data_IF_522675144393
#
_entry.id   IF_522675144393
#
_cell.length_a   1.000
_cell.length_b   1.000
_cell.length_c   1.000
_cell.angle_alpha   90.00
_cell.angle_beta   90.00
_cell.angle_gamma   90.00
#
_symmetry.space_group_name_H-M   'P 1'
#
loop_
_entity.id
_entity.type
_entity.pdbx_description
1 polymer ?
#
# COMPACT_ATOMS: atom_id res chain seq x y z
N UNK A 1 -7.32 5.24 -13.65
CA UNK A 1 -8.16 5.97 -12.68
C UNK A 1 -8.81 5.76 -11.61
N UNK A 2 -8.58 5.87 -10.65
CA UNK A 2 -9.32 5.22 -9.14
C UNK A 2 -10.32 5.99 -9.43
N UNK A 3 -11.31 5.42 -8.78
CA UNK A 3 -12.81 5.46 -8.55
C UNK A 3 -12.49 6.88 -7.16
N UNK A 4 -13.27 7.68 -7.10
CA UNK A 4 -13.01 8.59 -5.76
C UNK A 4 -11.94 9.50 -5.43
N UNK A 5 -10.93 9.41 -6.08
CA UNK A 5 -9.67 10.13 -6.10
C UNK A 5 -9.58 11.42 -6.51
N UNK A 6 -10.38 11.51 -6.74
CA UNK A 6 -10.49 13.32 -7.22
C UNK A 6 -10.89 14.10 -5.93
N UNK A 7 -12.02 13.05 -5.53
CA UNK A 7 -12.85 13.77 -4.30
C UNK A 7 -12.17 13.36 -2.94
N UNK A 8 -10.63 12.97 -3.09
CA UNK A 8 -10.41 12.58 -1.99
C UNK A 8 -9.22 13.70 -2.61
N UNK A 9 -8.71 14.12 -2.93
CA UNK A 9 -7.73 15.18 -3.41
C UNK A 9 -8.01 16.57 -3.10
N UNK A 10 -9.51 16.41 -4.01
CA UNK A 10 -10.04 18.18 -3.49
C UNK A 10 -10.40 18.13 -1.84
N UNK A 11 -10.24 17.55 -1.02
CA UNK A 11 -10.89 16.65 0.02
C UNK A 11 -9.38 17.72 1.12
N UNK A 12 -8.85 16.30 0.35
CA UNK A 12 -7.37 16.85 1.64
C UNK A 12 -6.11 17.46 0.79
N UNK A 13 -6.37 18.70 -0.30
CA UNK A 13 -5.21 19.46 -0.75
C UNK A 13 -4.82 20.18 -0.13
N UNK A 14 -5.52 20.74 1.40
CA UNK A 14 -4.78 21.50 2.58
C UNK A 14 -4.14 20.79 3.08
N UNK A 15 -4.19 19.14 3.32
CA UNK A 15 -3.40 18.29 4.04
C UNK A 15 -2.56 17.26 3.29
N UNK A 16 -2.16 17.68 1.87
CA UNK A 16 -1.60 16.77 1.30
C UNK A 16 0.27 15.84 1.86
N UNK A 17 0.59 17.13 2.59
CA UNK A 17 1.71 16.64 3.42
C UNK A 17 1.58 15.56 4.93
N UNK A 18 -0.06 15.26 5.11
CA UNK A 18 -0.44 14.60 6.14
C UNK A 18 -0.59 12.97 5.91
N UNK A 19 -0.50 12.65 4.86
CA UNK A 19 -1.09 11.46 4.32
C UNK A 19 -0.70 10.75 2.96
N UNK A 20 -0.24 9.74 2.93
CA UNK A 20 0.91 9.25 1.20
C UNK A 20 -0.41 7.89 1.43
N UNK A 21 -0.28 7.97 -0.13
CA UNK A 21 -1.12 6.81 -0.57
C UNK A 21 -0.26 5.89 -1.18
N UNK A 22 -0.73 4.93 -0.89
CA UNK A 22 0.00 3.27 -0.95
C UNK A 22 -0.68 2.22 -1.68
N UNK A 23 -0.04 1.02 -1.87
CA UNK A 23 -1.07 -0.60 -2.31
C UNK A 23 -1.49 0.26 -3.75
N UNK A 24 -2.71 -0.43 -4.18
CA UNK A 24 -3.33 -0.41 -5.31
C UNK A 24 -2.99 1.41 -6.35
N UNK A 25 -3.73 1.95 -5.29
CA UNK A 25 -3.47 3.52 -5.92
C UNK A 25 -2.50 4.38 -6.30
N UNK A 26 -1.14 3.87 -5.43
CA UNK A 26 -0.15 4.76 -5.82
C UNK A 26 0.39 3.81 -7.08
N UNK A 27 0.16 2.45 -7.02
CA UNK A 27 0.54 1.85 -8.49
C UNK A 27 -0.03 2.37 -9.97
N UNK A 28 -1.27 2.14 -9.77
CA UNK A 28 -2.50 2.94 -10.83
C UNK A 28 -1.49 4.50 -11.38
N UNK A 29 -1.25 5.55 -10.42
CA UNK A 29 -0.49 6.69 -10.54
C UNK A 29 0.54 6.41 -11.20
N UNK A 30 1.47 5.66 -10.71
CA UNK A 30 2.65 5.22 -10.65
C UNK A 30 3.04 4.83 -12.52
N UNK A 31 2.31 3.96 -12.85
CA UNK A 31 1.78 3.55 -14.59
C UNK A 31 1.17 4.44 -15.28
N UNK A 32 0.12 5.16 -14.84
CA UNK A 32 -0.13 6.02 -15.48
C UNK A 32 0.83 7.56 -15.74
N UNK A 33 1.24 7.56 -15.32
CA UNK A 33 2.86 8.84 -15.14
C UNK A 33 3.83 8.24 -15.93
N UNK A 34 3.97 6.97 -16.35
CA UNK A 34 4.69 6.16 -17.14
C UNK A 34 3.97 5.94 -18.89
N UNK A 35 2.85 6.54 -18.73
CA UNK A 35 1.95 5.85 -20.19
C UNK A 35 1.53 4.57 -20.27
N UNK A 36 1.54 4.00 -18.83
CA UNK A 36 1.03 2.70 -19.24
C UNK A 36 -0.40 2.47 -18.55
N UNK A 37 -0.77 1.23 -18.27
CA UNK A 37 -2.09 0.93 -17.11
C UNK A 37 -1.66 0.27 -15.80
N UNK A 38 -2.58 0.31 -15.35
CA UNK A 38 -2.30 -0.89 -13.76
C UNK A 38 -3.74 -1.47 -14.08
N UNK A 39 -3.49 -2.35 -12.95
CA UNK A 39 -4.89 -3.24 -12.74
C UNK A 39 -5.76 -2.75 -11.88
N UNK A 40 -7.25 -2.61 -11.92
CA UNK A 40 -8.51 -1.48 -11.23
C UNK A 40 -8.19 -1.83 -9.91
N UNK A 41 -8.16 -0.68 -8.98
CA UNK A 41 -8.25 -0.62 -7.86
C UNK A 41 -9.60 0.34 -7.63
N UNK A 42 -10.33 -0.21 -6.38
CA UNK A 42 -11.16 0.92 -5.87
C UNK A 42 -10.98 1.32 -4.26
N UNK A 43 -9.85 0.91 -3.67
CA UNK A 43 -9.59 0.83 -2.40
C UNK A 43 -8.29 2.18 -2.71
N UNK A 44 -8.43 2.57 -1.24
CA UNK A 44 -7.41 3.60 -1.09
C UNK A 44 -6.38 3.27 0.56
N UNK A 45 -5.26 2.91 0.00
CA UNK A 45 -4.01 2.46 1.19
C UNK A 45 -3.39 3.69 1.56
N UNK A 46 -3.94 4.17 2.79
CA UNK A 46 -3.22 5.74 3.17
C UNK A 46 -2.56 5.56 4.55
N UNK A 47 -1.33 5.57 4.59
CA UNK A 47 -0.14 5.86 5.18
C UNK A 47 -0.44 7.28 5.93
N UNK A 48 -0.81 7.58 7.80
CA UNK A 48 -0.24 8.30 8.57
C UNK A 48 0.44 9.02 8.27
N UNK A 49 1.59 9.98 7.82
CA UNK A 49 2.23 10.92 8.34
C UNK A 49 2.73 11.66 9.48
N UNK A 50 2.91 11.15 10.72
CA UNK A 50 2.27 10.98 12.12
C UNK A 50 3.26 12.56 12.60
N UNK A 51 4.33 12.88 11.96
CA UNK A 51 5.17 14.03 12.03
C UNK A 51 4.21 15.27 11.60
N UNK A 52 3.74 14.93 10.77
CA UNK A 52 2.99 15.84 10.20
C UNK A 52 1.64 16.31 10.48
N UNK A 53 0.91 15.29 11.67
CA UNK A 53 -0.60 15.48 11.63
C UNK A 53 -0.73 15.96 12.44
N UNK A 54 -1.48 17.05 12.23
CA UNK A 54 -2.33 18.14 13.71
C UNK A 54 -4.32 17.57 13.40
N UNK A 55 -4.88 18.57 14.61
CA UNK A 55 -6.03 18.15 14.57
C UNK A 55 -7.44 18.49 13.70
N UNK A 56 -6.99 19.61 12.64
CA UNK A 56 -7.28 19.86 11.53
C UNK A 56 -7.50 18.76 10.55
N UNK A 57 -6.35 18.07 10.80
CA UNK A 57 -6.35 16.49 9.56
C UNK A 57 -7.69 15.60 10.23
N UNK A 58 -7.76 15.77 11.16
CA UNK A 58 -8.22 14.15 11.81
C UNK A 58 -9.71 14.57 11.76
N UNK A 59 -9.74 16.12 11.86
CA UNK A 59 -11.38 16.42 11.52
C UNK A 59 -11.65 16.80 10.28
N UNK A 60 -11.27 16.77 9.40
CA UNK A 60 -11.21 16.98 7.88
C UNK A 60 -10.91 15.34 7.54
N UNK A 61 -10.58 14.27 7.83
CA UNK A 61 -10.57 12.76 7.78
C UNK A 61 -12.27 12.69 8.23
N UNK A 62 -12.70 12.92 9.35
CA UNK A 62 -13.79 12.38 9.87
C UNK A 62 -15.23 13.39 8.82
N UNK A 63 -14.95 13.81 8.72
CA UNK A 63 -15.54 15.08 7.64
C UNK A 63 -16.03 14.19 6.44
N UNK A 64 -14.72 13.92 5.72
CA UNK A 64 -14.78 12.97 4.99
C UNK A 64 -15.59 11.90 4.86
N UNK A 65 -15.33 11.19 5.86
CA UNK A 65 -15.74 9.96 6.35
C UNK A 65 -17.55 10.27 6.58
N UNK A 66 -17.89 10.68 7.23
CA UNK A 66 -19.72 11.35 7.26
C UNK A 66 -19.80 12.41 5.59
N UNK A 67 -19.17 12.65 4.99
CA UNK A 67 -19.56 13.42 3.67
C UNK A 67 -19.45 12.08 2.62
N UNK A 68 -18.82 11.49 2.79
CA UNK A 68 -19.43 9.90 2.04
C UNK A 68 -20.26 9.25 2.46
N UNK A 69 -20.67 9.12 3.72
CA UNK A 69 -21.64 8.15 4.03
C UNK A 69 -20.85 7.03 4.35
N UNK A 70 -19.94 6.60 4.81
CA UNK A 70 -19.12 5.39 5.35
C UNK A 70 -20.10 4.41 6.68
N UNK A 71 -20.52 3.33 6.26
CA UNK A 71 -21.66 2.89 7.39
C UNK A 71 -21.05 1.89 7.58
N UNK A 72 -19.77 1.17 7.17
CA UNK A 72 -19.15 0.16 8.00
C UNK A 72 -17.47 1.01 9.15
N UNK A 73 -17.12 1.09 9.97
CA UNK A 73 -16.24 1.65 10.40
C UNK A 73 -15.36 0.74 11.48
N UNK A 74 -14.31 0.33 10.74
CA UNK A 74 -13.55 -0.75 11.92
C UNK A 74 -12.15 0.04 12.08
N UNK A 75 -11.26 -0.84 13.49
CA UNK A 75 -10.41 -0.42 13.71
C UNK A 75 -9.99 -1.99 14.44
N UNK A 76 -8.44 -2.23 14.07
CA UNK A 76 -7.90 -3.21 14.52
C UNK A 76 -7.70 -3.20 15.49
N UNK A 77 -7.32 -4.27 16.03
CA UNK A 77 -6.75 -4.50 17.43
C UNK A 77 -5.36 -4.68 18.21
N UNK A 78 -5.08 -4.89 19.27
CA UNK A 78 -3.81 -5.05 19.75
C UNK A 78 -2.93 -4.30 19.19
N UNK A 79 -1.44 -4.54 18.77
CA UNK A 79 -0.64 -3.95 18.35
C UNK A 79 -0.32 -3.09 17.46
N UNK A 80 -1.23 -3.77 16.50
CA UNK A 80 -1.63 -2.96 14.91
C UNK A 80 -2.51 -1.82 15.03
N UNK A 81 -2.09 -0.86 14.39
CA UNK A 81 -3.21 0.31 14.14
C UNK A 81 -3.39 0.48 12.88
N UNK A 82 -4.81 0.05 12.23
CA UNK A 82 -5.23 0.44 11.14
C UNK A 82 -6.89 0.45 11.40
N UNK A 83 -7.49 1.29 10.62
CA UNK A 83 -8.86 1.63 10.33
C UNK A 83 -9.03 1.17 9.05
N UNK A 84 -10.45 0.80 9.47
CA UNK A 84 -11.30 0.37 7.77
C UNK A 84 -12.64 1.16 7.62
N UNK A 85 -12.39 1.99 6.99
CA UNK A 85 -14.15 2.90 6.47
C UNK A 85 -14.82 1.91 4.93
N UNK A 86 -15.65 1.59 4.85
CA UNK A 86 -16.03 0.71 3.74
C UNK A 86 -18.01 1.17 3.73
N UNK A 87 -17.98 0.96 2.40
CA UNK A 87 -19.94 1.11 1.95
C UNK A 87 -19.98 2.42 2.06
N UNK A 88 -19.20 3.58 1.59
CA UNK A 88 -19.87 4.88 1.31
C UNK A 88 -21.58 4.68 0.56
N UNK A 89 -22.35 5.75 0.95
CA UNK A 89 -23.11 6.07 0.50
C UNK A 89 -23.22 6.18 -0.81
N UNK A 90 -22.71 7.46 -1.14
CA UNK A 90 -22.26 8.01 -1.72
C UNK A 90 -20.80 7.88 -3.10
N UNK A 91 -21.48 6.95 -4.14
CA UNK A 91 -21.10 6.32 -5.11
C UNK A 91 -20.02 6.90 -5.83
N UNK A 92 -19.52 8.19 -5.67
CA UNK A 92 -18.48 8.94 -5.91
C UNK A 92 -17.34 9.32 -5.40
N UNK A 93 -17.25 8.64 -4.08
CA UNK A 93 -16.26 8.29 -2.76
C UNK A 93 -15.40 6.98 -3.41
N UNK A 94 -14.06 6.93 -3.10
CA UNK A 94 -13.20 5.75 -3.21
C UNK A 94 -14.33 4.12 -2.32
N UNK A 95 -14.28 2.78 -2.81
CA UNK A 95 -14.93 1.81 -1.53
C UNK A 95 -14.63 1.91 -0.46
N UNK A 96 -13.73 2.01 -0.39
CA UNK A 96 -12.79 1.48 1.22
C UNK A 96 -11.78 2.63 0.60
N UNK A 97 -11.79 3.13 2.27
CA UNK A 97 -10.37 3.86 2.98
C UNK A 97 -9.99 2.71 4.05
N UNK A 98 -8.43 2.11 3.94
CA UNK A 98 -7.55 1.45 4.71
C UNK A 98 -6.88 2.89 5.23
N UNK A 99 -6.52 2.60 6.46
CA UNK A 99 -5.73 3.75 7.65
C UNK A 99 -4.93 3.10 8.04
N UNK A 100 -3.40 3.83 7.50
CA UNK A 100 -2.54 2.74 9.25
C UNK A 100 -1.50 3.92 9.34
N UNK A 101 -2.11 3.79 10.43
CA UNK A 101 -1.33 4.86 12.31
C UNK A 101 -0.21 4.20 12.58
N UNK A 102 1.24 4.79 13.07
CA UNK A 102 1.86 4.16 13.81
C UNK A 102 1.97 4.91 15.35
N UNK A 103 0.46 5.42 15.58
CA UNK A 103 0.16 6.12 16.61
C UNK A 103 -1.32 5.54 16.83
N UNK A 104 -1.25 4.55 18.17
CA UNK A 104 -3.08 4.41 18.48
C UNK A 104 -3.64 5.31 18.66
N UNK A 105 -4.72 5.14 18.21
CA UNK A 105 -6.12 5.28 18.77
C UNK A 105 -6.22 7.55 18.17
N UNK A 106 -5.12 7.51 16.78
CA UNK A 106 -5.14 8.55 16.59
C UNK A 106 -6.40 9.48 16.01
N UNK A 107 -7.45 8.35 15.37
CA UNK A 107 -8.69 9.11 15.29
C UNK A 107 -10.14 8.99 16.60
N UNK A 108 -9.92 8.26 17.65
CA UNK A 108 -10.25 8.29 18.74
C UNK A 108 -10.58 9.66 18.92
N UNK A 109 -10.22 10.43 19.15
CA UNK A 109 -10.31 11.89 19.83
C UNK A 109 -11.61 12.88 19.50
N UNK A 110 -12.27 11.54 18.45
CA UNK A 110 -13.45 12.91 17.82
C UNK A 110 -14.49 12.40 18.67
N UNK A 111 -15.57 13.26 19.08
CA UNK A 111 -16.60 12.92 19.20
C UNK A 111 -17.74 12.45 18.45
N UNK A 112 -18.39 11.12 18.86
CA UNK A 112 -18.90 10.47 17.47
C UNK A 112 -17.97 9.65 16.50
N UNK A 113 -17.00 9.47 16.63
CA UNK A 113 -15.97 8.28 16.58
C UNK A 113 -16.46 7.04 16.90
N UNK A 114 -17.51 6.36 16.66
CA UNK A 114 -18.20 5.00 16.86
C UNK A 114 -17.23 4.11 15.85
N UNK A 115 -16.54 3.43 15.97
CA UNK A 115 -15.71 2.08 15.89
C UNK A 115 -16.01 0.94 15.76
N UNK A 116 -16.00 0.01 15.39
CA UNK A 116 -16.33 -1.68 15.68
C UNK A 116 -15.44 -2.24 15.06
N UNK A 117 -14.91 -3.27 16.26
CA UNK A 117 -13.93 -3.94 15.83
C UNK A 117 -13.39 -4.55 14.64
N UNK A 118 -12.73 -5.11 13.96
CA UNK A 118 -12.35 -5.41 12.79
C UNK A 118 -12.41 -7.50 13.38
N UNK A 119 -13.15 -8.65 12.98
CA UNK A 119 -13.24 -9.74 13.13
C UNK A 119 -12.12 -10.15 13.20
N UNK A 120 -12.00 -11.36 13.77
CA UNK A 120 -10.25 -11.47 13.92
C UNK A 120 -9.70 -12.54 12.79
N UNK A 121 -10.62 -12.69 12.07
CA UNK A 121 -10.40 -13.36 10.37
C UNK A 121 -10.13 -13.07 9.34
N UNK A 122 -10.54 -11.28 9.54
CA UNK A 122 -10.17 -10.52 8.83
C UNK A 122 -9.40 -9.48 8.82
N UNK A 123 -8.74 -9.71 10.58
CA UNK A 123 -7.89 -8.46 10.69
C UNK A 123 -6.37 -9.09 10.53
N UNK A 124 -5.88 -8.93 9.16
CA UNK A 124 -5.23 -9.42 8.40
C UNK A 124 -4.79 -8.28 7.52
N UNK A 125 -3.75 -7.56 7.66
CA UNK A 125 -3.52 -5.95 7.01
C UNK A 125 -1.90 -6.89 7.12
N UNK A 126 -0.85 -7.35 6.11
CA UNK A 126 0.28 -7.23 5.83
C UNK A 126 1.03 -5.97 5.94
N UNK A 127 0.50 -5.02 4.87
CA UNK A 127 0.72 -3.86 5.19
C UNK A 127 1.07 -2.71 6.64
N UNK A 128 -0.24 -3.05 7.42
CA UNK A 128 -0.48 -2.81 8.98
C UNK A 128 0.96 -3.24 9.47
N UNK A 129 1.46 -4.32 9.24
CA UNK A 129 2.56 -5.25 10.03
C UNK A 129 3.99 -4.66 9.66
N UNK A 130 4.10 -4.49 8.21
CA UNK A 130 4.97 -3.84 7.43
C UNK A 130 5.41 -1.79 8.09
N UNK A 131 4.57 -1.65 8.62
CA UNK A 131 4.34 0.06 8.88
C UNK A 131 4.87 0.19 10.37
N UNK A 132 4.77 -0.98 11.21
CA UNK A 132 5.34 -0.96 12.69
C UNK A 132 6.67 -1.05 12.56
N UNK A 133 7.41 -1.45 11.72
CA UNK A 133 8.72 -1.33 11.46
C UNK A 133 9.70 0.07 11.14
N UNK A 134 9.91 0.70 12.18
CA UNK A 134 10.20 1.90 12.12
C UNK A 134 11.29 2.36 10.35
N UNK A 135 12.49 1.56 10.82
CA UNK A 135 13.18 1.77 9.34
C UNK A 135 12.29 1.38 7.67
N UNK A 136 11.27 0.27 7.79
CA UNK A 136 10.96 0.47 6.64
C UNK A 136 9.47 1.34 6.68
N UNK A 137 9.41 2.20 7.42
CA UNK A 137 8.21 2.95 7.70
C UNK A 137 8.81 4.48 6.95
N UNK A 138 9.92 4.79 7.68
CA UNK A 138 11.01 6.24 7.56
C UNK A 138 11.51 5.89 6.13
N UNK A 139 11.57 4.88 5.21
CA UNK A 139 12.44 4.51 3.97
C UNK A 139 11.20 4.45 3.18
N UNK A 140 10.17 4.13 3.48
CA UNK A 140 8.91 4.45 2.85
C UNK A 140 8.60 5.96 1.99
N UNK A 141 8.53 6.52 3.44
CA UNK A 141 8.33 7.86 3.37
C UNK A 141 9.42 9.00 2.98
N UNK A 142 10.30 8.42 2.79
CA UNK A 142 11.57 8.75 2.05
C UNK A 142 11.48 8.65 0.61
N UNK A 143 10.63 7.73 0.33
CA UNK A 143 10.12 7.48 -1.55
C UNK A 143 8.66 8.13 -1.43
N UNK A 144 8.56 9.14 -1.00
CA UNK A 144 7.13 9.84 -1.38
C UNK A 144 7.17 11.33 -2.59
N UNK A 145 6.22 11.16 -3.56
CA UNK A 145 6.60 11.90 -4.58
C UNK A 145 4.83 12.35 -4.54
N UNK A 146 5.52 13.85 -5.60
CA UNK A 146 3.59 14.26 -5.13
C UNK A 146 3.17 14.55 -7.00
N UNK A 147 2.02 14.34 -7.03
CA UNK A 147 1.28 14.69 -8.58
C UNK A 147 -0.01 15.36 -8.27
N UNK A 148 -0.60 16.16 -8.91
CA UNK A 148 -1.74 16.84 -8.95
C UNK A 148 -2.04 17.00 -7.35
N UNK A 149 -1.06 17.13 -6.55
CA UNK A 149 -1.53 17.73 -5.33
C UNK A 149 -2.05 16.12 -4.39
N UNK A 150 -1.54 14.93 -5.11
CA UNK A 150 -1.68 13.85 -4.06
C UNK A 150 -0.14 13.63 -3.92
N UNK A 151 0.02 12.69 -2.50
CA UNK A 151 1.31 12.11 -2.23
C UNK A 151 1.09 11.03 -2.13
N UNK A 152 1.93 10.50 -2.92
CA UNK A 152 2.08 8.83 -3.13
C UNK A 152 3.42 8.29 -3.37
N UNK A 153 3.87 6.60 -2.86
CA UNK A 153 4.87 6.35 -3.16
C UNK A 153 5.23 5.46 -4.37
N UNK A 154 6.51 5.94 -5.18
CA UNK A 154 7.17 5.44 -6.04
C UNK A 154 7.37 3.90 -6.30
N UNK A 155 6.97 3.58 -7.69
CA UNK A 155 7.41 1.96 -7.88
C UNK A 155 8.57 1.33 -7.08
N UNK A 156 9.90 2.04 -6.71
CA UNK A 156 11.20 1.72 -6.25
C UNK A 156 10.47 1.25 -4.74
N UNK A 157 9.15 2.02 -4.03
CA UNK A 157 9.10 1.64 -2.57
C UNK A 157 7.60 0.57 -2.65
N UNK A 158 6.87 1.00 -3.86
CA UNK A 158 6.23 -0.21 -3.53
C UNK A 158 6.38 -1.46 -4.05
N UNK A 159 7.34 -1.79 -4.46
CA UNK A 159 7.98 -3.07 -4.98
C UNK A 159 8.48 -3.93 -3.53
N UNK A 160 8.93 -3.31 -2.51
CA UNK A 160 9.45 -3.85 -1.81
C UNK A 160 7.96 -4.07 -0.77
N UNK A 161 6.59 -3.70 -0.67
CA UNK A 161 5.42 -3.45 0.07
C UNK A 161 4.81 -4.75 -0.45
N UNK A 162 4.77 -4.75 -1.87
CA UNK A 162 4.31 -6.01 -2.51
C UNK A 162 5.10 -7.23 -2.34
N UNK A 163 6.23 -7.28 -2.34
CA UNK A 163 7.47 -8.33 -1.76
C UNK A 163 6.71 -8.78 -0.52
N UNK A 164 6.90 -8.01 0.25
CA UNK A 164 6.63 -8.87 1.91
C UNK A 164 5.08 -8.89 2.41
N UNK A 165 4.63 -8.84 1.38
CA UNK A 165 2.48 -8.79 1.56
C UNK A 165 2.41 -9.84 0.87
N UNK A 166 3.60 -10.81 -0.45
CA UNK A 166 3.07 -12.18 -1.02
C UNK A 166 3.74 -12.49 -0.36
N UNK A 167 5.03 -12.62 0.70
CA UNK A 167 5.79 -13.74 1.61
C UNK A 167 4.63 -14.33 3.08
N UNK A 168 3.83 -12.37 3.47
CA UNK A 168 3.53 -13.25 4.31
C UNK A 168 2.12 -13.78 3.72
N UNK A 169 1.14 -13.67 2.82
CA UNK A 169 0.39 -14.36 2.31
C UNK A 169 0.10 -15.71 2.11
N UNK A 170 1.73 -15.74 1.70
CA UNK A 170 2.07 -16.94 1.25
C UNK A 170 2.55 -17.98 2.35
N UNK A 171 3.23 -17.70 3.21
CA UNK A 171 3.72 -18.49 4.46
C UNK A 171 2.42 -18.23 5.30
N UNK A 172 1.05 -17.58 5.84
CA UNK A 172 0.13 -18.10 6.58
C UNK A 172 -0.54 -19.11 5.81
N UNK A 173 -0.93 -19.11 3.90
CA UNK A 173 -1.78 -19.74 3.35
C UNK A 173 -0.99 -21.11 3.95
N UNK A 174 0.30 -21.08 3.70
CA UNK A 174 1.38 -22.70 4.10
C UNK A 174 1.08 -23.27 5.69
N UNK A 175 0.74 -22.24 6.44
CA UNK A 175 0.52 -22.73 7.76
C UNK A 175 -0.63 -22.95 8.14
N UNK A 176 -1.80 -22.90 7.14
CA UNK A 176 -3.22 -23.19 6.84
C UNK A 176 -4.23 -22.40 7.14
N UNK A 177 -4.16 -21.02 7.39
CA UNK A 177 -4.33 -19.74 7.39
C UNK A 177 -5.75 -19.88 5.95
N UNK A 178 -7.12 -19.26 5.92
CA UNK A 178 -7.78 -18.91 5.07
C UNK A 178 -7.29 -17.62 4.42
N UNK A 179 -6.36 -17.88 3.08
CA UNK A 179 -5.89 -17.22 2.43
C UNK A 179 -6.48 -17.09 1.13
N UNK A 180 -7.48 -15.94 0.13
CA UNK A 180 -7.24 -15.99 -0.90
C UNK A 180 -5.85 -16.23 -2.20
N UNK A 181 -6.19 -17.02 -2.99
CA UNK A 181 -4.69 -17.03 -3.84
C UNK A 181 -5.08 -16.30 -5.02
N UNK A 182 -6.08 -15.45 -4.95
CA UNK A 182 -6.01 -14.16 -5.68
C UNK A 182 -5.08 -12.83 -4.95
N UNK A 183 -5.22 -12.92 -3.68
CA UNK A 183 -4.93 -11.53 -3.00
C UNK A 183 -3.05 -12.06 -3.62
N UNK A 184 -2.67 -13.62 -2.81
CA UNK A 184 -1.18 -13.89 -3.34
C UNK A 184 -0.99 -13.45 -4.24
N UNK A 185 -1.37 -14.28 -5.32
CA UNK A 185 -1.41 -13.42 -7.16
C UNK A 185 -1.33 -12.32 -7.62
N UNK A 186 -1.92 -11.30 -7.12
CA UNK A 186 -1.91 -10.12 -7.33
C UNK A 186 -0.79 -9.09 -6.52
N UNK A 187 -0.21 -9.92 -5.61
CA UNK A 187 0.70 -9.02 -5.28
C UNK A 187 2.41 -9.57 -5.78
N UNK A 188 1.94 -10.62 -6.04
CA UNK A 188 3.21 -10.74 -6.84
C UNK A 188 3.31 -10.46 -8.28
N UNK A 189 2.31 -10.45 -9.08
CA UNK A 189 1.86 -10.01 -10.39
C UNK A 189 2.33 -7.99 -10.09
N UNK A 190 1.60 -7.59 -9.16
CA UNK A 190 2.38 -6.35 -8.69
C UNK A 190 3.57 -5.69 -8.96
N UNK A 191 4.56 -6.88 -8.01
CA UNK A 191 5.68 -6.54 -8.32
C UNK A 191 6.48 -6.55 -9.69
N UNK A 192 6.27 -7.46 -10.61
CA UNK A 192 6.19 -7.53 -11.95
C UNK A 192 5.43 -6.28 -12.80
N UNK A 193 4.72 -6.00 -12.79
CA UNK A 193 4.26 -4.48 -13.26
C UNK A 193 4.93 -3.37 -12.93
N UNK A 194 5.51 -3.26 -11.65
CA UNK A 194 6.01 -2.17 -11.16
C UNK A 194 7.15 -2.38 -11.73
N UNK A 195 8.20 -3.29 -11.73
CA UNK A 195 9.56 -3.26 -12.45
C UNK A 195 9.78 -2.74 -13.83
N UNK A 196 8.41 -2.69 -14.66
CA UNK A 196 8.21 -2.38 -15.57
C UNK A 196 8.82 -0.41 -15.88
N UNK A 197 8.72 -0.09 -14.75
CA UNK A 197 8.58 1.18 -14.66
C UNK A 197 9.38 2.08 -13.51
N UNK A 198 10.34 0.85 -13.07
CA UNK A 198 11.48 1.28 -11.91
C UNK A 198 12.24 1.76 -12.42
N UNK A 199 13.08 3.02 -12.01
CA UNK A 199 14.21 3.94 -12.23
C UNK A 199 15.58 3.04 -11.88
N UNK A 200 16.23 2.08 -13.31
CA UNK A 200 17.42 1.06 -12.95
C UNK A 200 18.58 2.45 -12.30
N UNK A 201 18.38 3.12 -12.40
CA UNK A 201 19.22 4.68 -11.90
C UNK A 201 19.02 4.49 -10.04
N UNK A 202 17.82 3.80 -9.82
CA UNK A 202 17.58 4.41 -8.42
C UNK A 202 18.46 3.43 -7.50
N UNK A 203 18.85 4.74 -6.42
CA UNK A 203 20.16 4.36 -5.40
C UNK A 203 19.18 4.63 -4.37
N UNK A 204 19.53 4.25 -2.84
CA UNK A 204 18.88 4.95 -1.56
C UNK A 204 19.43 4.04 -0.44
N UNK A 205 19.62 4.54 0.41
CA UNK A 205 20.02 3.34 1.64
C UNK A 205 18.77 2.45 2.19
N UNK A 206 18.84 1.51 1.71
CA UNK A 206 17.83 -0.17 1.55
C UNK A 206 18.05 -0.18 3.11
N UNK A 207 16.52 0.16 4.05
CA UNK A 207 17.11 -0.97 4.95
C UNK A 207 17.39 -1.98 5.55
N UNK A 208 18.23 -2.87 6.18
CA UNK A 208 18.44 -4.19 6.55
C UNK A 208 16.89 -5.34 6.20
N UNK A 209 15.57 -4.37 6.64
CA UNK A 209 14.74 -5.43 7.21
C UNK A 209 14.05 -5.43 5.46
N UNK A 210 14.09 -4.49 4.71
CA UNK A 210 13.78 -4.33 3.32
C UNK A 210 14.51 -5.30 2.41
N UNK A 211 15.67 -5.22 2.56
CA UNK A 211 16.82 -5.60 1.63
C UNK A 211 16.46 -7.39 2.05
N UNK A 212 16.58 -8.00 3.34
CA UNK A 212 16.23 -9.22 3.60
C UNK A 212 14.95 -9.60 3.10
N UNK A 213 13.73 -8.87 3.11
CA UNK A 213 12.44 -9.50 3.06
C UNK A 213 12.46 -9.22 1.05
N UNK A 214 13.53 -8.54 0.60
CA UNK A 214 13.59 -8.19 -0.90
C UNK A 214 14.07 -9.78 -1.44
N UNK A 215 15.39 -10.45 -0.42
CA UNK A 215 15.56 -11.12 -0.75
C UNK A 215 15.55 -12.45 -0.77
N UNK A 216 14.68 -12.99 0.14
CA UNK A 216 13.50 -14.03 0.82
C UNK A 216 12.65 -14.10 -0.45
N UNK A 217 11.98 -12.67 -1.43
CA UNK A 217 11.03 -12.85 -2.10
C UNK A 217 11.86 -13.16 -3.74
N UNK A 218 12.96 -12.68 -3.71
CA UNK A 218 14.28 -13.05 -5.05
C UNK A 218 14.09 -14.32 -4.78
N UNK A 219 14.77 -15.12 -3.95
CA UNK A 219 14.87 -16.65 -3.57
C UNK A 219 13.37 -17.60 -3.82
N UNK A 220 12.63 -17.29 -2.96
CA UNK A 220 11.16 -17.67 -3.51
C UNK A 220 10.48 -17.64 -4.82
N UNK A 221 10.96 -16.50 -5.50
CA UNK A 221 10.33 -16.15 -6.94
C UNK A 221 11.07 -17.17 -7.82
N UNK A 222 12.26 -17.48 -7.52
CA UNK A 222 12.91 -18.49 -8.37
C UNK A 222 12.17 -19.31 -9.01
N UNK A 223 11.64 -20.30 -8.63
CA UNK A 223 10.82 -21.59 -8.55
C UNK A 223 9.37 -21.22 -8.84
N UNK A 224 8.61 -20.13 -8.61
CA UNK A 224 7.54 -19.23 -8.47
C UNK A 224 7.11 -19.25 -10.21
N UNK A 225 5.94 -20.27 -10.74
CA UNK A 225 5.01 -19.09 -11.94
C UNK A 225 4.84 -18.11 -12.34
N UNK A 226 5.17 -17.17 -13.19
CA UNK A 226 4.85 -16.07 -13.86
C UNK A 226 4.64 -15.86 -15.06
N UNK A 227 3.56 -15.53 -15.37
CA UNK A 227 2.85 -15.16 -16.75
C UNK A 227 3.84 -14.01 -17.34
N UNK A 228 4.84 -14.25 -17.65
CA UNK A 228 5.24 -12.54 -18.07
C UNK A 228 4.96 -11.95 -19.20
N UNK A 229 3.90 -12.73 -19.80
CA UNK A 229 3.50 -12.04 -20.97
C UNK A 229 2.24 -11.61 -21.42
N UNK A 230 1.57 -12.38 -19.98
CA UNK A 230 0.25 -11.62 -19.38
C UNK A 230 0.67 -9.98 -18.92
N UNK A 231 1.84 -9.77 -18.01
CA UNK A 231 2.34 -8.85 -17.64
C UNK A 231 2.96 -7.92 -18.32
N UNK A 232 2.91 -7.73 -19.82
CA UNK A 232 3.74 -6.88 -20.98
C UNK A 232 5.39 -7.38 -20.95
N UNK A 233 5.83 -8.64 -20.48
CA UNK A 233 7.11 -8.92 -20.31
C UNK A 233 7.77 -9.68 -20.93
N UNK A 234 6.91 -10.20 -21.68
CA UNK A 234 7.04 -11.59 -22.82
C UNK A 234 8.69 -11.34 -23.68
N UNK A 235 9.12 -10.20 -23.54
CA UNK A 235 10.61 -10.54 -24.03
C UNK A 235 11.68 -10.62 -23.03
N UNK A 236 11.13 -10.27 -22.01
CA UNK A 236 12.00 -10.78 -20.93
C UNK A 236 12.21 -12.23 -20.13
N UNK A 237 13.78 -12.47 -19.55
CA UNK A 237 13.74 -13.81 -18.83
C UNK A 237 13.39 -13.16 -17.44
N UNK A 238 12.68 -14.59 -16.66
CA UNK A 238 12.33 -13.82 -15.08
C UNK A 238 13.65 -14.23 -14.49
N UNK A 239 14.46 -14.51 -15.11
CA UNK A 239 16.18 -14.41 -14.52
C UNK A 239 16.90 -13.25 -14.78
N UNK A 240 16.42 -12.34 -15.49
CA UNK A 240 16.83 -11.10 -15.74
C UNK A 240 16.38 -10.34 -14.95
N UNK A 241 15.03 -10.83 -14.14
CA UNK A 241 14.28 -9.58 -13.89
C UNK A 241 14.77 -9.59 -12.09
N UNK A 242 14.95 -10.80 -11.49
CA UNK A 242 15.21 -11.13 -10.42
C UNK A 242 16.33 -10.85 -10.20
N UNK A 243 17.65 -10.74 -11.29
CA UNK A 243 19.13 -9.98 -10.85
C UNK A 243 18.91 -8.97 -10.91
N UNK A 244 18.36 -7.98 -11.39
CA UNK A 244 17.65 -7.00 -11.52
C UNK A 244 17.26 -6.25 -10.60
N UNK A 245 16.25 -6.79 -9.86
CA UNK A 245 15.80 -6.55 -8.44
C UNK A 245 16.71 -6.76 -7.05
N UNK A 246 17.72 -7.85 -7.21
CA UNK A 246 19.03 -8.17 -6.76
C UNK A 246 19.90 -6.90 -6.46
N UNK A 247 20.07 -6.25 -7.52
CA UNK A 247 20.86 -5.17 -8.01
C UNK A 247 20.57 -4.34 -7.12
N UNK A 248 19.29 -3.57 -7.29
CA UNK A 248 18.73 -2.51 -7.16
C UNK A 248 18.48 -2.76 -5.33
N UNK A 249 17.63 -3.94 -4.81
CA UNK A 249 17.86 -4.03 -3.29
C UNK A 249 18.48 -4.52 -2.38
N UNK A 250 19.81 -5.26 -2.90
CA UNK A 250 20.30 -6.61 -1.99
C UNK A 250 21.71 -6.01 -2.30
N UNK A 251 21.93 -5.11 -2.97
CA UNK A 251 23.85 -4.78 -2.54
C UNK A 251 24.05 -3.89 -1.60
N UNK A 252 24.82 -4.29 -0.34
CA UNK A 252 25.05 -3.55 0.69
C UNK A 252 26.33 -1.98 -0.12
#
# INVERSE_FOLDING_TARGET
>A
MVKGLDVFREHFRAYSEQCLLIGGTAGDLAMTEAGDTFRATKDLDIVLCIEALDAGFVQAFWEFVRSGGYNRREKAGGQRTYYRFQKPIKENYPAMLELFSRRPDILSLVEGSELTPIPIKEEVSSLSAILLDEGYYDWLCSGAREKDGVRFVGPEHLIPLKARAWIDLTERKEQGDSVDSDDIKKHKNDVFRLYRIIDPGFASDIPNKVRDDMDAFIGRMQDESVDLKALKLGNMEKADILAELRRIYCRS
#
